data_IF_386442343426
#
_entry.id   IF_386442343426
#
_cell.length_a   1.000
_cell.length_b   1.000
_cell.length_c   1.000
_cell.angle_alpha   90.00
_cell.angle_beta   90.00
_cell.angle_gamma   90.00
#
_symmetry.space_group_name_H-M   'P 1'
#
loop_
_entity.id
_entity.type
_entity.pdbx_description
1 polymer ?
#
# COMPACT_ATOMS: atom_id res chain seq x y z
N UNK A 1 -16.23 -3.07 29.49
CA UNK A 1 -14.67 -4.24 29.49
C UNK A 1 -13.99 -3.62 28.48
N UNK A 2 -12.78 -2.84 28.44
CA UNK A 2 -11.57 -2.52 27.81
C UNK A 2 -11.84 -2.74 27.05
N UNK A 3 -12.44 -2.53 25.64
CA UNK A 3 -12.31 -2.54 23.89
C UNK A 3 -10.96 -1.72 23.70
N UNK A 4 -9.99 -2.37 22.77
CA UNK A 4 -9.07 -1.42 22.57
C UNK A 4 -9.81 -0.04 21.46
N UNK A 5 -9.77 1.15 22.46
CA UNK A 5 -10.36 2.14 21.84
C UNK A 5 -9.66 2.65 20.28
N UNK A 6 -9.43 4.01 20.05
CA UNK A 6 -9.05 4.56 19.36
C UNK A 6 -7.77 5.25 20.12
N UNK A 7 -8.31 5.71 20.94
CA UNK A 7 -7.15 6.34 22.03
C UNK A 7 -5.88 5.47 22.02
N UNK A 8 -6.17 3.83 22.76
CA UNK A 8 -5.47 2.87 22.99
C UNK A 8 -4.38 2.51 21.91
N UNK A 9 -5.17 2.52 20.72
CA UNK A 9 -4.61 2.07 19.31
C UNK A 9 -3.78 3.65 18.92
N UNK A 10 -4.07 4.87 19.13
CA UNK A 10 -2.84 5.85 18.85
C UNK A 10 -1.64 5.64 20.23
N UNK A 11 -1.84 5.66 21.12
CA UNK A 11 -0.92 5.19 22.33
C UNK A 11 0.85 4.39 21.56
N UNK A 12 -0.18 3.45 20.98
CA UNK A 12 0.62 2.27 20.67
C UNK A 12 1.39 2.41 19.43
N UNK A 13 0.77 2.87 18.60
CA UNK A 13 1.64 3.47 17.02
C UNK A 13 2.36 4.54 17.78
N UNK A 14 2.11 5.02 18.74
CA UNK A 14 3.09 6.15 18.86
C UNK A 14 4.35 5.82 19.77
N UNK A 15 4.36 4.52 20.16
CA UNK A 15 5.06 3.51 20.80
C UNK A 15 5.86 3.21 19.94
N UNK A 16 5.27 2.68 18.83
CA UNK A 16 5.91 2.27 17.91
C UNK A 16 6.55 2.99 16.72
N UNK A 17 6.09 4.06 16.87
CA UNK A 17 6.80 5.04 15.93
C UNK A 17 8.55 5.43 16.72
N UNK A 18 8.52 5.64 17.88
CA UNK A 18 9.44 5.48 18.65
C UNK A 18 10.43 4.88 18.29
N UNK A 19 9.69 3.54 18.99
CA UNK A 19 10.98 2.06 18.71
C UNK A 19 11.47 2.21 17.14
N UNK A 20 10.87 2.21 16.48
CA UNK A 20 11.12 1.92 14.76
C UNK A 20 11.40 3.22 14.12
N UNK A 21 11.51 4.24 14.81
CA UNK A 21 11.09 5.59 13.61
C UNK A 21 9.66 5.97 13.07
N UNK A 22 10.08 7.26 12.63
CA UNK A 22 8.67 7.65 12.11
C UNK A 22 8.63 7.08 10.64
N UNK A 23 10.33 6.81 10.34
CA UNK A 23 10.92 6.44 8.83
C UNK A 23 10.64 5.13 8.57
N UNK A 24 10.65 4.02 9.07
CA UNK A 24 10.62 2.68 8.77
C UNK A 24 9.17 2.48 9.04
N UNK A 25 8.35 2.60 9.74
CA UNK A 25 6.75 2.37 9.13
C UNK A 25 6.47 2.36 7.78
N UNK A 26 6.23 3.81 7.11
CA UNK A 26 6.33 3.79 5.82
C UNK A 26 7.22 3.16 4.99
N UNK A 27 8.37 2.90 5.24
CA UNK A 27 9.13 2.08 4.22
C UNK A 27 9.04 0.91 4.12
N UNK A 28 8.60 0.15 4.98
CA UNK A 28 7.49 -0.91 5.28
C UNK A 28 6.21 -1.13 4.76
N UNK A 29 5.17 -0.51 5.10
CA UNK A 29 4.19 0.27 4.00
C UNK A 29 4.09 0.26 2.66
N UNK A 30 5.08 0.39 2.29
CA UNK A 30 5.76 0.52 0.62
C UNK A 30 5.69 -0.34 -0.29
N UNK A 31 6.53 -1.13 0.99
CA UNK A 31 6.76 -2.90 0.24
C UNK A 31 5.68 -4.15 -0.05
N UNK A 32 5.15 -3.54 1.41
CA UNK A 32 3.91 -4.78 1.58
C UNK A 32 2.51 -4.29 0.85
N UNK A 33 2.48 -2.67 0.77
CA UNK A 33 1.16 -2.24 -0.49
C UNK A 33 1.20 -2.31 -1.98
N UNK A 34 2.65 -2.64 -2.00
CA UNK A 34 3.15 -2.95 -3.89
C UNK A 34 3.12 -4.32 -3.99
N UNK A 35 3.55 -5.20 -2.73
CA UNK A 35 3.05 -6.71 -2.93
C UNK A 35 1.47 -6.80 -2.87
N UNK A 36 0.78 -6.37 -2.12
CA UNK A 36 -0.66 -6.36 -2.37
C UNK A 36 -1.23 -6.09 -3.33
N UNK A 37 -0.86 -5.07 -4.01
CA UNK A 37 -1.26 -4.37 -4.95
C UNK A 37 -0.79 -5.11 -6.51
N UNK A 38 0.30 -5.85 -6.83
CA UNK A 38 0.72 -6.84 -7.15
C UNK A 38 0.06 -8.43 -7.13
N UNK A 39 -0.34 -8.85 -5.78
CA UNK A 39 -0.65 -10.00 -5.82
C UNK A 39 -2.34 -10.11 -6.01
N UNK A 40 -3.47 -8.70 -5.82
CA UNK A 40 -4.14 -8.45 -5.90
C UNK A 40 -4.53 -8.43 -7.67
N UNK A 41 -3.63 -8.11 -8.50
CA UNK A 41 -3.51 -7.86 -9.95
C UNK A 41 -3.69 -8.92 -10.50
N UNK A 42 -2.60 -9.83 -9.92
CA UNK A 42 -2.22 -11.09 -10.21
C UNK A 42 -3.73 -12.54 -10.06
N UNK A 43 -3.93 -12.07 -8.99
CA UNK A 43 -5.43 -12.84 -9.00
C UNK A 43 -6.47 -12.53 -9.68
N UNK A 44 -6.56 -10.96 -9.90
CA UNK A 44 -7.60 -10.75 -10.94
C UNK A 44 -7.66 -11.04 -12.26
N UNK A 45 -6.30 -10.27 -12.71
CA UNK A 45 -6.20 -10.64 -14.22
C UNK A 45 -6.28 -12.49 -14.61
N UNK A 46 -6.28 -13.13 -14.04
CA UNK A 46 -6.44 -14.54 -13.90
C UNK A 46 -7.96 -14.94 -15.37
N UNK A 47 -8.79 -13.97 -14.74
CA UNK A 47 -10.28 -13.47 -15.84
C UNK A 47 -10.42 -12.98 -16.64
N UNK A 48 -9.15 -12.14 -16.99
CA UNK A 48 -8.97 -10.87 -18.16
C UNK A 48 -7.91 -10.78 -18.87
N UNK A 49 -7.75 -11.98 -20.44
CA UNK A 49 -7.01 -11.35 -20.97
C UNK A 49 -7.15 -10.02 -21.88
N UNK A 50 -6.24 -9.38 -20.66
CA UNK A 50 -6.60 -7.74 -21.23
C UNK A 50 -5.59 -7.66 -22.80
N UNK A 51 -6.22 -7.81 -23.75
CA UNK A 51 -5.74 -7.36 -25.11
C UNK A 51 -5.65 -5.71 -25.19
N UNK A 52 -6.21 -5.08 -24.07
CA UNK A 52 -5.84 -3.81 -24.93
C UNK A 52 -4.53 -2.56 -24.93
N UNK A 53 -4.37 -2.89 -26.05
CA UNK A 53 -2.74 -1.88 -26.09
C UNK A 53 -2.67 -0.40 -25.35
N UNK A 54 -1.65 -0.58 -23.98
CA UNK A 54 -1.79 0.59 -23.35
C UNK A 54 -1.09 1.39 -24.47
N UNK A 55 -2.05 2.69 -23.99
CA UNK A 55 -1.97 4.09 -24.63
C UNK A 55 -0.70 4.86 -24.18
N UNK A 56 0.38 4.52 -24.99
CA UNK A 56 1.84 5.46 -24.56
C UNK A 56 1.43 6.65 -24.73
N UNK A 57 1.16 7.42 -23.83
CA UNK A 57 0.96 8.62 -24.07
C UNK A 57 2.35 9.38 -23.62
N UNK A 58 2.78 9.67 -25.62
CA UNK A 58 4.01 10.48 -25.73
C UNK A 58 2.94 11.29 -26.98
N UNK A 59 2.79 12.16 -26.80
CA UNK A 59 2.54 13.29 -27.68
C UNK A 59 3.29 14.82 -26.44
N UNK A 60 5.03 14.59 -27.28
CA UNK A 60 5.98 15.73 -26.84
C UNK A 60 5.17 16.52 -28.38
N UNK A 61 4.59 17.40 -28.37
CA UNK A 61 4.77 18.76 -29.47
C UNK A 61 3.57 19.30 -29.34
N UNK A 62 3.57 21.01 -28.95
CA UNK A 62 3.36 22.15 -29.29
C UNK A 62 4.50 23.51 -29.48
#
# INVERSE_FOLDING_TARGET
MFGLGTQELLIILVIVIVLFGATRLPQIGRGIGEAIKNFKKATSEKDEIDVTPKKDNTEEKK
#
